data_IF_496889461972
#
_entry.id   IF_496889461972
#
_cell.length_a   1.000
_cell.length_b   1.000
_cell.length_c   1.000
_cell.angle_alpha   90.00
_cell.angle_beta   90.00
_cell.angle_gamma   90.00
#
_symmetry.space_group_name_H-M   'P 1'
#
loop_
_entity.id
_entity.type
_entity.pdbx_description
1 polymer ?
#
# COMPACT_ATOMS: atom_id res chain seq x y z
N UNK A 1 -19.60 -49.07 -3.48
CA UNK A 1 -18.81 -48.14 -2.34
C UNK A 1 -18.12 -47.00 -3.11
N UNK A 2 -18.24 -45.81 -3.05
CA UNK A 2 -17.38 -44.80 -4.00
C UNK A 2 -16.25 -44.28 -2.47
N UNK A 3 -15.45 -44.14 -2.45
CA UNK A 3 -14.76 -43.62 -2.00
C UNK A 3 -14.55 -41.82 -2.06
N UNK A 4 -15.27 -40.87 -1.68
CA UNK A 4 -14.87 -39.39 -1.75
C UNK A 4 -13.39 -38.88 -1.73
N UNK A 5 -13.25 -38.28 -2.79
CA UNK A 5 -11.78 -37.84 -2.31
C UNK A 5 -11.03 -37.07 -1.88
N UNK A 6 -10.37 -37.16 -0.63
CA UNK A 6 -9.92 -36.13 0.11
C UNK A 6 -9.70 -35.06 0.14
N UNK A 7 -10.99 -34.13 0.11
CA UNK A 7 -10.48 -32.68 0.02
C UNK A 7 -9.34 -32.05 1.27
N UNK A 8 -7.96 -32.23 0.79
CA UNK A 8 -6.99 -31.60 1.64
C UNK A 8 -7.10 -30.29 2.07
N UNK A 9 -7.17 -30.30 3.53
CA UNK A 9 -7.17 -28.66 3.96
C UNK A 9 -6.65 -27.91 3.33
N UNK A 10 -7.07 -26.61 3.24
CA UNK A 10 -6.67 -25.86 2.87
C UNK A 10 -4.93 -25.42 3.41
N UNK A 11 -4.26 -24.94 2.27
CA UNK A 11 -3.00 -24.42 2.90
C UNK A 11 -3.25 -23.38 3.69
N UNK A 12 -2.37 -23.78 5.39
CA UNK A 12 -2.45 -22.41 5.88
C UNK A 12 -0.79 -22.58 6.55
N UNK A 13 -0.25 -21.18 6.09
CA UNK A 13 1.18 -20.71 6.39
C UNK A 13 0.62 -19.82 7.27
N UNK A 14 1.18 -19.38 8.56
CA UNK A 14 1.55 -18.58 9.49
C UNK A 14 2.15 -16.72 8.32
N UNK A 15 2.69 -17.63 7.56
CA UNK A 15 3.48 -16.07 6.86
C UNK A 15 2.52 -15.90 5.91
N UNK A 16 1.51 -16.10 5.16
CA UNK A 16 0.22 -15.93 4.11
C UNK A 16 -0.68 -15.69 4.67
N UNK A 17 -1.42 -14.48 4.50
CA UNK A 17 -2.91 -14.31 5.16
C UNK A 17 -3.67 -14.21 3.81
N UNK A 18 -4.63 -14.66 3.15
CA UNK A 18 -5.28 -14.07 1.87
C UNK A 18 -6.02 -12.60 2.34
N UNK A 19 -6.00 -11.86 1.37
CA UNK A 19 -6.24 -10.48 2.12
C UNK A 19 -5.65 -9.58 2.33
N UNK A 20 -4.66 -10.19 2.97
CA UNK A 20 -2.95 -9.10 3.33
C UNK A 20 -2.13 -9.02 2.78
N UNK A 21 -1.18 -8.07 2.44
CA UNK A 21 -0.12 -7.26 1.86
C UNK A 21 0.61 -8.53 2.27
N UNK A 22 1.34 -8.68 1.83
CA UNK A 22 2.48 -9.48 1.59
C UNK A 22 3.73 -8.53 1.91
N UNK A 23 4.74 -8.92 2.60
CA UNK A 23 6.08 -7.88 3.10
C UNK A 23 7.30 -9.04 2.66
N UNK A 24 7.95 -8.73 1.42
CA UNK A 24 8.66 -9.20 0.97
C UNK A 24 10.27 -8.03 1.23
N UNK A 25 10.86 -8.97 1.82
CA UNK A 25 12.16 -8.59 2.25
C UNK A 25 13.37 -9.12 1.49
N UNK A 26 14.22 -7.31 0.78
CA UNK A 26 15.50 -7.83 -0.20
C UNK A 26 16.19 -6.79 0.47
N UNK A 27 17.40 -7.23 0.67
CA UNK A 27 18.51 -6.49 0.64
C UNK A 27 19.87 -6.12 -0.32
N UNK A 28 19.61 -4.91 -0.13
CA UNK A 28 20.45 -4.06 -1.60
C UNK A 28 21.31 -2.74 -0.53
N UNK A 29 22.63 -3.12 -0.53
CA UNK A 29 23.48 -2.06 0.19
C UNK A 29 23.70 -1.07 -0.09
N UNK A 30 23.27 -0.17 0.43
CA UNK A 30 23.32 1.73 0.12
C UNK A 30 24.75 1.96 0.62
N UNK A 31 25.69 2.28 0.12
CA UNK A 31 27.13 2.11 0.59
C UNK A 31 27.16 4.26 1.10
N UNK A 32 26.86 4.58 0.58
CA UNK A 32 26.59 5.92 0.81
C UNK A 32 25.86 6.68 1.71
N UNK A 33 24.74 5.14 1.96
CA UNK A 33 22.96 5.57 3.03
C UNK A 33 21.96 6.26 2.82
N UNK A 34 22.56 6.75 1.06
CA UNK A 34 20.84 7.65 0.34
C UNK A 34 19.79 6.41 0.84
N UNK A 35 18.65 7.14 0.95
CA UNK A 35 17.29 6.02 1.28
C UNK A 35 16.95 5.87 -0.08
N UNK A 36 16.31 4.78 -0.74
CA UNK A 36 16.04 4.94 -2.04
C UNK A 36 16.48 5.66 -2.95
N UNK A 37 17.58 5.26 -3.41
CA UNK A 37 18.09 5.95 -5.07
C UNK A 37 17.07 5.58 -5.61
N UNK A 38 17.19 6.03 -6.80
CA UNK A 38 16.64 5.16 -8.24
C UNK A 38 17.41 4.20 -8.75
N UNK A 39 18.85 4.01 -8.63
CA UNK A 39 19.52 2.31 -8.69
C UNK A 39 19.48 1.78 -7.88
N UNK A 40 19.45 1.58 -6.36
CA UNK A 40 18.76 1.00 -5.54
C UNK A 40 17.58 0.43 -5.77
N UNK A 41 16.74 1.28 -5.94
CA UNK A 41 14.95 0.59 -6.42
C UNK A 41 15.19 -0.29 -7.34
N UNK A 42 16.46 -0.09 -8.55
CA UNK A 42 16.57 -1.15 -9.57
C UNK A 42 16.67 -2.23 -9.06
N UNK A 43 18.04 -1.84 -8.10
CA UNK A 43 18.77 -3.38 -7.63
C UNK A 43 17.67 -4.17 -6.66
N UNK A 44 16.53 -3.62 -5.85
CA UNK A 44 15.68 -4.39 -5.25
C UNK A 44 14.86 -5.20 -6.62
N UNK A 45 14.42 -4.57 -7.82
CA UNK A 45 13.80 -5.16 -8.56
C UNK A 45 14.47 -6.17 -9.15
N UNK A 46 15.98 -6.50 -9.88
CA UNK A 46 16.97 -7.07 -9.96
C UNK A 46 16.77 -8.30 -9.10
N UNK A 47 17.02 -8.35 -7.43
CA UNK A 47 16.66 -9.44 -6.78
C UNK A 47 15.28 -10.22 -6.99
N UNK A 48 14.32 -9.41 -7.13
CA UNK A 48 12.82 -10.05 -7.37
C UNK A 48 13.13 -10.82 -8.88
N UNK A 49 13.62 -9.70 -9.85
CA UNK A 49 13.43 -10.53 -11.16
C UNK A 49 14.53 -12.21 -10.90
N UNK A 50 15.85 -11.79 -10.22
CA UNK A 50 16.77 -13.11 -10.23
C UNK A 50 16.35 -14.00 -9.35
N UNK A 51 15.27 -14.01 -8.17
CA UNK A 51 14.64 -14.49 -7.21
C UNK A 51 12.83 -15.49 -7.87
N UNK A 52 13.47 -15.34 -8.99
CA UNK A 52 11.40 -15.53 -9.77
C UNK A 52 10.43 -15.49 -9.03
N UNK A 53 10.56 -14.21 -7.85
CA UNK A 53 9.13 -13.91 -7.48
C UNK A 53 8.32 -13.24 -7.95
N UNK A 54 8.51 -12.60 -9.28
CA UNK A 54 8.01 -11.20 -9.82
C UNK A 54 6.24 -11.93 -10.21
N UNK A 55 6.17 -12.80 -11.02
CA UNK A 55 4.97 -13.57 -11.45
C UNK A 55 3.79 -14.04 -10.63
N UNK A 56 4.70 -13.49 -8.92
CA UNK A 56 3.48 -14.18 -8.07
C UNK A 56 3.06 -12.92 -7.19
N UNK A 57 3.79 -11.99 -8.01
CA UNK A 57 3.79 -10.29 -7.27
C UNK A 57 2.15 -10.03 -7.79
N UNK A 58 1.52 -9.16 -6.90
CA UNK A 58 0.24 -8.64 -6.88
C UNK A 58 -0.02 -7.22 -7.22
N UNK A 59 -0.32 -6.22 -7.73
CA UNK A 59 -0.64 -4.68 -7.40
C UNK A 59 -0.63 -4.24 -6.25
N UNK A 60 0.07 -3.80 -5.09
CA UNK A 60 -0.29 -4.00 -3.85
C UNK A 60 0.35 -4.11 -3.13
N UNK A 61 1.21 -5.51 -3.24
CA UNK A 61 2.11 -5.88 -2.86
C UNK A 61 3.02 -5.18 -2.03
N UNK A 62 3.93 -5.45 -1.09
CA UNK A 62 5.01 -4.38 -0.34
C UNK A 62 6.31 -5.06 -0.84
N UNK A 63 7.10 -4.55 -0.64
CA UNK A 63 8.58 -4.27 -0.62
C UNK A 63 9.58 -3.69 0.16
N UNK A 64 10.58 -4.29 0.88
CA UNK A 64 10.83 -3.80 1.49
C UNK A 64 12.71 -4.18 1.73
N UNK A 65 13.30 -3.25 1.25
CA UNK A 65 14.32 -3.35 1.53
C UNK A 65 15.33 -3.29 3.02
N UNK A 66 15.33 -4.23 3.48
CA UNK A 66 16.13 -4.58 5.01
C UNK A 66 17.64 -3.73 5.29
N UNK A 67 18.00 -3.03 4.12
CA UNK A 67 19.69 -2.46 4.50
C UNK A 67 19.57 -1.32 4.83
N UNK A 68 18.40 -0.41 4.93
CA UNK A 68 17.43 1.22 5.28
C UNK A 68 17.71 0.54 6.85
N UNK A 69 16.77 -0.40 7.24
CA UNK A 69 16.44 -0.81 8.82
C UNK A 69 14.97 -0.99 8.77
N UNK A 70 14.72 -1.21 10.17
CA UNK A 70 12.97 -1.14 10.21
C UNK A 70 12.35 0.41 11.02
N UNK A 71 12.62 1.98 10.34
CA UNK A 71 12.36 2.84 10.97
C UNK A 71 11.09 3.34 10.18
N UNK A 72 9.84 2.94 10.39
CA UNK A 72 8.30 3.68 9.91
C UNK A 72 8.20 2.61 8.96
N UNK A 73 8.40 3.32 7.78
CA UNK A 73 8.23 2.42 6.45
C UNK A 73 9.27 2.96 5.75
N UNK A 74 10.44 3.74 6.28
CA UNK A 74 11.72 3.82 5.42
C UNK A 74 11.94 2.26 4.44
N UNK A 75 12.56 2.64 3.04
CA UNK A 75 12.95 1.57 2.56
C UNK A 75 11.55 0.54 2.30
N UNK A 76 10.48 0.75 2.37
CA UNK A 76 9.52 0.23 1.83
C UNK A 76 9.48 0.88 0.57
N UNK A 77 8.52 -0.29 -0.19
CA UNK A 77 7.94 0.13 -1.87
C UNK A 77 7.37 -0.76 -2.26
N UNK A 78 6.44 -0.46 -2.93
CA UNK A 78 4.86 -1.26 -3.64
C UNK A 78 5.34 -1.69 -5.05
N UNK A 79 4.51 -2.57 -5.04
CA UNK A 79 4.42 -3.00 -6.53
C UNK A 79 3.61 -2.38 -7.25
N UNK A 80 3.24 -1.95 -8.70
CA UNK A 80 2.22 -1.47 -9.44
C UNK A 80 1.57 -2.50 -10.21
N UNK A 81 2.55 -3.68 -10.27
CA UNK A 81 2.21 -4.50 -11.06
C UNK A 81 3.62 -4.98 -12.58
N UNK A 82 4.32 -3.88 -12.42
CA UNK A 82 5.32 -3.73 -13.85
C UNK A 82 6.56 -3.46 -13.05
N UNK A 83 6.98 -2.48 -11.79
CA UNK A 83 7.78 -1.83 -11.32
C UNK A 83 7.40 -1.53 -10.23
N UNK A 84 8.16 -1.26 -9.17
CA UNK A 84 8.46 -0.68 -7.77
C UNK A 84 8.26 0.51 -7.70
N UNK A 85 7.41 1.04 -6.76
CA UNK A 85 7.44 2.55 -6.68
C UNK A 85 7.57 2.91 -5.14
N UNK A 86 8.13 3.82 -4.86
CA UNK A 86 8.35 4.62 -3.42
C UNK A 86 6.90 4.60 -3.13
N UNK A 87 6.81 5.23 -1.87
CA UNK A 87 5.68 5.52 -1.15
C UNK A 87 5.54 7.23 -1.09
N UNK A 88 4.52 7.43 -1.20
CA UNK A 88 4.15 9.17 -1.12
C UNK A 88 4.20 9.90 0.07
N UNK A 89 5.25 10.88 0.01
CA UNK A 89 5.65 11.70 1.05
C UNK A 89 4.65 13.02 1.32
N UNK A 90 3.61 13.00 0.48
CA UNK A 90 2.75 14.76 0.22
C UNK A 90 2.13 14.84 1.32
N UNK A 91 1.68 13.76 1.97
CA UNK A 91 0.82 13.78 3.13
C UNK A 91 1.42 13.55 4.89
N UNK A 92 2.39 12.80 4.57
CA UNK A 92 2.98 12.00 5.29
C UNK A 92 4.52 11.89 5.46
N UNK A 93 5.28 12.03 6.35
CA UNK A 93 6.42 11.68 6.25
C UNK A 93 6.66 11.02 6.98
N UNK A 94 5.74 9.65 7.42
CA UNK A 94 6.04 8.01 7.30
C UNK A 94 5.90 7.62 5.97
N UNK A 95 5.42 8.35 4.83
CA UNK A 95 5.10 7.41 3.18
C UNK A 95 3.83 7.25 3.67
N UNK A 96 2.86 6.73 2.28
CA UNK A 96 1.76 7.10 2.07
C UNK A 96 1.60 6.00 1.06
N UNK A 97 0.27 5.66 0.33
CA UNK A 97 0.31 4.73 -0.46
C UNK A 97 -0.17 5.82 -1.56
N UNK A 98 0.97 5.60 -2.83
CA UNK A 98 0.90 6.10 -4.09
C UNK A 98 -0.26 6.65 -4.42
N UNK A 99 -0.84 8.28 -4.72
CA UNK A 99 -2.24 8.33 -5.52
C UNK A 99 -3.16 7.63 -6.64
N UNK A 100 -2.44 7.38 -7.80
CA UNK A 100 -2.65 6.24 -8.71
C UNK A 100 -3.03 4.96 -7.98
N UNK A 101 -2.36 4.43 -7.03
CA UNK A 101 -2.76 2.88 -6.32
C UNK A 101 -4.17 3.68 -5.77
N UNK A 102 -5.44 3.14 -6.21
CA UNK A 102 -6.73 3.62 -5.34
C UNK A 102 -7.13 2.29 -4.31
N UNK A 103 -6.66 2.79 -2.83
CA UNK A 103 -6.55 2.20 -1.68
C UNK A 103 -7.59 1.51 -1.38
N UNK A 104 -8.89 1.98 -2.05
CA UNK A 104 -10.39 1.39 -2.09
C UNK A 104 -10.55 0.21 -2.68
N UNK A 105 -10.31 0.34 -3.51
CA UNK A 105 -9.16 -1.04 -4.37
C UNK A 105 -9.02 -2.59 -3.37
N UNK A 106 -8.64 -2.24 -2.05
CA UNK A 106 -7.83 -3.25 -1.56
C UNK A 106 -9.57 -3.09 -0.25
N UNK A 107 -8.83 -4.50 1.10
CA UNK A 107 -9.21 -4.43 1.72
C UNK A 107 -9.42 -3.91 3.07
N UNK A 108 -9.91 -2.72 3.55
CA UNK A 108 -8.85 -1.81 5.06
C UNK A 108 -8.02 -2.39 5.73
N UNK A 109 -8.10 -3.92 5.72
CA UNK A 109 -7.37 -4.49 6.50
C UNK A 109 -6.00 -4.79 5.39
N UNK A 110 -5.98 -4.42 4.23
CA UNK A 110 -4.71 -5.06 3.34
C UNK A 110 -3.49 -4.51 3.72
N UNK A 111 -3.16 -3.44 4.24
CA UNK A 111 -2.37 -2.34 4.29
C UNK A 111 -1.32 -3.12 6.26
N UNK A 112 -2.58 -3.66 6.74
CA UNK A 112 -2.74 -3.22 8.23
C UNK A 112 -1.17 -3.68 8.87
N UNK A 113 -0.47 -3.24 9.57
CA UNK A 113 1.02 -3.39 9.96
C UNK A 113 1.90 -3.52 8.95
N UNK A 114 1.53 -3.18 7.70
CA UNK A 114 2.52 -3.41 6.59
C UNK A 114 2.49 -2.35 5.77
N UNK A 115 1.94 -0.97 5.98
CA UNK A 115 2.43 -0.09 5.84
C UNK A 115 1.73 1.16 7.23
N UNK A 116 2.64 1.61 7.75
CA UNK A 116 2.07 2.39 9.01
C UNK A 116 2.49 4.05 8.40
N UNK A 117 1.61 4.42 8.13
CA UNK A 117 0.74 6.23 7.86
C UNK A 117 0.84 6.83 9.18
N UNK A 118 0.48 6.59 10.49
CA UNK A 118 0.06 6.59 11.61
C UNK A 118 0.70 6.86 12.69
N UNK A 119 1.04 7.59 13.43
CA UNK A 119 2.21 8.03 14.24
C UNK A 119 2.40 6.98 15.32
N UNK A 120 2.70 6.39 15.63
CA UNK A 120 3.14 5.32 16.78
C UNK A 120 2.74 5.69 17.92
N UNK A 121 1.99 6.66 18.22
CA UNK A 121 1.46 7.18 19.42
C UNK A 121 -0.06 7.70 19.39
N UNK A 122 -0.36 7.57 18.31
CA UNK A 122 -1.84 7.53 17.76
C UNK A 122 -3.09 7.05 18.92
N UNK A 123 -3.63 7.30 19.10
CA UNK A 123 -4.90 6.51 19.98
C UNK A 123 -5.79 5.82 19.05
N UNK A 124 -5.34 5.89 17.63
CA UNK A 124 -6.05 4.56 16.96
C UNK A 124 -5.03 3.23 16.23
N UNK A 125 -3.74 3.12 17.37
CA UNK A 125 -3.16 3.02 16.63
C UNK A 125 -2.10 3.41 14.93
N UNK A 126 -1.27 2.45 14.49
CA UNK A 126 -0.81 2.11 13.54
C UNK A 126 -1.46 1.97 12.27
N UNK A 127 -2.88 2.18 12.43
CA UNK A 127 -3.60 1.94 11.30
C UNK A 127 -3.31 2.61 9.99
N UNK A 128 -3.58 1.57 8.66
CA UNK A 128 -3.27 2.76 7.38
C UNK A 128 -4.45 4.20 6.94
N UNK A 129 -4.42 4.63 6.80
CA UNK A 129 -4.90 6.43 6.54
C UNK A 129 -4.72 6.59 5.46
N UNK A 130 -6.05 6.48 4.62
CA UNK A 130 -6.33 7.00 3.29
C UNK A 130 -6.69 8.52 2.91
N UNK A 131 -5.84 8.50 1.85
CA UNK A 131 -5.68 10.28 1.68
C UNK A 131 -6.36 10.25 0.56
N UNK A 132 -8.09 11.11 0.60
CA UNK A 132 -8.39 11.28 -0.94
C UNK A 132 -8.56 12.56 -0.66
N UNK A 133 -8.15 12.78 -2.77
CA UNK A 133 -7.81 14.02 -3.27
C UNK A 133 -9.15 14.51 -4.03
N UNK A 134 -10.19 15.16 -3.58
CA UNK A 134 -11.72 15.36 -3.92
C UNK A 134 -11.29 16.71 -4.74
N UNK A 135 -10.43 17.44 -4.98
CA UNK A 135 -10.29 18.98 -5.67
C UNK A 135 -10.82 18.25 -6.92
N UNK A 136 -10.63 17.93 -7.75
CA UNK A 136 -11.04 17.24 -9.22
C UNK A 136 -12.60 17.00 -9.25
N UNK A 137 -13.35 17.47 -8.04
CA UNK A 137 -14.74 17.61 -8.20
C UNK A 137 -15.09 18.53 -7.66
N UNK A 138 -14.40 19.50 -7.68
CA UNK A 138 -14.60 20.72 -6.82
C UNK A 138 -15.96 21.66 -7.65
N UNK A 139 -15.85 21.72 -8.51
CA UNK A 139 -17.21 22.38 -9.29
C UNK A 139 -18.22 21.92 -8.82
N UNK A 140 -18.53 20.55 -8.76
CA UNK A 140 -19.95 19.73 -9.32
C UNK A 140 -20.03 19.74 -7.73
N UNK A 141 -19.60 19.29 -6.91
CA UNK A 141 -19.45 20.18 -5.22
C UNK A 141 -19.99 21.13 -5.03
N UNK A 142 -19.43 22.14 -5.91
CA UNK A 142 -19.91 23.61 -5.13
C UNK A 142 -21.31 23.59 -5.87
N UNK A 143 -21.64 23.42 -7.23
CA UNK A 143 -23.00 23.59 -7.90
C UNK A 143 -23.85 22.41 -6.67
N UNK A 144 -23.71 21.44 -6.54
CA UNK A 144 -24.49 20.72 -5.83
C UNK A 144 -24.97 21.19 -4.68
N UNK A 145 -23.81 21.84 -4.14
CA UNK A 145 -24.25 22.87 -2.86
C UNK A 145 -25.48 24.06 -2.78
N UNK A 146 -25.38 24.39 -4.07
CA UNK A 146 -25.74 25.74 -4.51
C UNK A 146 -26.93 25.22 -4.85
N UNK A 147 -27.62 24.56 -5.48
CA UNK A 147 -28.62 23.72 -5.44
C UNK A 147 -29.53 23.97 -4.12
N UNK A 148 -28.70 23.06 -3.21
CA UNK A 148 -28.92 23.13 -1.94
C UNK A 148 -29.90 23.61 -1.05
N UNK A 149 -29.20 24.90 -1.12
CA UNK A 149 -29.27 26.32 -0.72
C UNK A 149 -30.37 26.82 -1.13
N UNK A 150 -30.75 26.88 -2.25
CA UNK A 150 -31.50 27.80 -3.26
C UNK A 150 -33.26 26.85 -3.17
N UNK A 151 -32.82 25.48 -2.73
CA UNK A 151 -34.35 24.53 -2.57
C UNK A 151 -34.72 25.27 -1.08
N UNK A 152 -33.64 25.11 0.27
CA UNK A 152 -34.13 25.51 1.48
C UNK A 152 -34.58 27.05 1.37
N UNK A 153 -34.26 28.29 0.44
CA UNK A 153 -35.18 29.22 0.40
C UNK A 153 -36.68 29.23 -0.14
N UNK A 154 -36.53 28.25 -1.05
CA UNK A 154 -38.28 28.06 -2.13
C UNK A 154 -39.06 27.39 -0.90
N UNK A 155 -38.94 26.79 0.18
CA UNK A 155 -39.36 26.15 0.96
C UNK A 155 -39.62 26.81 2.25
N UNK A 156 -39.26 28.09 2.12
CA UNK A 156 -39.38 29.01 3.36
C UNK A 156 -40.50 30.43 2.88
#
# INVERSE_FOLDING_TARGET
MTKRPHRGAPFRSPLFKLRRAPLLRVFVPSPDGDWLSDSSVLECEAQLKRAGVVNLLRSGDVVWDVAVGDEGNIGRMIWDGNFLIDLDYSYSRAGDLPQYLHTLAFSPSYFHRVIRTSPANSPHGSNPIVHINISPWGEQIAANLQLLQDRMRSET
#
